data_IF_860535573149
#
_entry.id   IF_860535573149
#
_cell.length_a   1.000
_cell.length_b   1.000
_cell.length_c   1.000
_cell.angle_alpha   90.00
_cell.angle_beta   90.00
_cell.angle_gamma   90.00
#
_symmetry.space_group_name_H-M   'P 1'
#
loop_
_entity.id
_entity.type
_entity.pdbx_description
1 polymer ?
#
# COMPACT_ATOMS: atom_id res chain seq x y z
N UNK A 1 18.43 -2.80 -9.05
CA UNK A 1 17.83 -1.97 -9.88
C UNK A 1 19.01 -2.84 -11.03
N UNK A 2 18.15 -2.75 -12.25
CA UNK A 2 19.33 -3.19 -13.38
C UNK A 2 19.33 -1.92 -14.56
N UNK A 3 20.39 -1.73 -14.82
CA UNK A 3 20.85 -1.05 -15.94
C UNK A 3 21.70 -1.06 -16.66
N UNK A 4 21.64 -0.81 -17.93
CA UNK A 4 22.66 -1.44 -19.33
C UNK A 4 23.72 -0.19 -19.46
N UNK A 5 24.91 -0.14 -19.34
CA UNK A 5 25.96 0.46 -19.19
C UNK A 5 26.57 0.70 -20.66
N UNK A 6 27.16 1.79 -21.20
CA UNK A 6 28.20 1.83 -22.71
C UNK A 6 29.81 0.69 -21.76
N UNK A 7 29.93 -0.33 -22.92
CA UNK A 7 30.98 -0.65 -22.04
C UNK A 7 32.11 -0.23 -21.63
N UNK A 8 32.67 0.91 -22.08
CA UNK A 8 34.04 1.72 -21.71
C UNK A 8 33.65 2.19 -20.27
N UNK A 9 32.41 3.00 -20.34
CA UNK A 9 31.68 3.27 -19.08
C UNK A 9 31.88 1.87 -17.75
N UNK A 10 31.28 0.98 -18.07
CA UNK A 10 31.47 -0.22 -16.86
C UNK A 10 32.48 -0.50 -16.57
N UNK A 11 33.69 -1.18 -18.09
CA UNK A 11 35.43 -0.77 -17.46
C UNK A 11 35.97 0.24 -16.37
N UNK A 12 35.78 1.44 -16.79
CA UNK A 12 36.14 2.35 -15.63
C UNK A 12 35.60 2.73 -14.63
N UNK A 13 34.53 2.14 -14.70
CA UNK A 13 33.58 2.49 -13.16
C UNK A 13 33.96 1.12 -12.95
N UNK A 14 34.11 -0.06 -13.19
CA UNK A 14 34.73 -1.31 -12.53
C UNK A 14 35.79 -0.70 -12.09
N UNK A 15 37.28 -0.10 -12.55
CA UNK A 15 38.11 -0.15 -12.40
C UNK A 15 38.06 1.24 -10.79
N UNK A 16 37.92 2.04 -11.11
CA UNK A 16 37.31 2.86 -9.88
C UNK A 16 37.19 2.76 -8.53
N UNK A 17 35.82 1.62 -8.72
CA UNK A 17 34.96 0.97 -7.57
C UNK A 17 36.16 0.20 -6.62
N UNK A 18 36.72 -0.54 -8.12
CA UNK A 18 38.26 -1.75 -7.00
C UNK A 18 39.16 -0.56 -5.96
N UNK A 19 39.45 0.22 -6.39
CA UNK A 19 40.44 1.15 -6.01
C UNK A 19 39.94 1.60 -4.20
N UNK A 20 40.70 0.89 -3.38
CA UNK A 20 40.46 1.51 -2.00
C UNK A 20 39.78 2.71 -1.77
N UNK A 21 38.66 2.84 -0.79
CA UNK A 21 37.80 4.62 -0.67
C UNK A 21 38.99 5.06 0.37
N UNK A 22 39.54 6.73 -0.10
CA UNK A 22 39.94 7.28 0.84
C UNK A 22 39.40 7.99 1.45
N UNK A 23 39.32 8.07 2.86
CA UNK A 23 38.87 9.16 3.72
C UNK A 23 38.60 10.53 3.97
N UNK A 24 38.12 11.11 2.87
CA UNK A 24 37.81 12.48 2.87
C UNK A 24 37.08 13.56 3.99
N UNK A 25 37.43 14.42 4.78
CA UNK A 25 36.39 15.14 5.04
C UNK A 25 35.83 16.05 3.48
N UNK A 26 34.60 16.81 3.78
CA UNK A 26 34.28 17.53 2.96
C UNK A 26 34.96 18.62 2.88
N UNK A 27 35.52 18.84 1.68
CA UNK A 27 36.16 19.88 1.33
C UNK A 27 35.34 21.28 1.34
N UNK A 28 35.85 22.60 1.45
CA UNK A 28 35.55 23.61 1.28
C UNK A 28 34.78 23.80 0.29
N UNK A 29 35.36 23.30 -1.17
CA UNK A 29 34.21 23.79 -2.39
C UNK A 29 33.21 22.89 -2.67
N UNK A 30 33.55 21.62 -1.49
CA UNK A 30 32.01 20.61 -1.83
C UNK A 30 30.58 21.63 -1.51
N UNK A 31 31.10 22.23 -0.28
CA UNK A 31 29.84 23.00 0.69
C UNK A 31 29.81 24.22 0.03
N UNK A 32 30.39 24.94 -1.25
CA UNK A 32 30.45 25.71 -2.20
C UNK A 32 29.34 25.49 -2.73
N UNK A 33 29.62 23.78 -3.71
CA UNK A 33 28.72 23.36 -4.49
C UNK A 33 27.06 23.62 -3.99
N UNK A 34 27.00 22.91 -2.72
CA UNK A 34 26.18 23.05 -2.11
C UNK A 34 25.01 24.07 -2.29
N UNK A 35 25.71 24.90 -1.70
CA UNK A 35 25.27 26.12 -1.38
C UNK A 35 25.12 26.77 -2.37
N UNK A 36 25.35 26.92 -3.39
CA UNK A 36 25.24 27.50 -5.28
C UNK A 36 23.80 26.37 -5.15
N UNK A 37 23.76 25.19 -5.55
CA UNK A 37 22.50 24.51 -6.15
C UNK A 37 21.21 24.96 -5.42
N UNK A 38 21.75 25.16 -3.88
CA UNK A 38 20.37 25.37 -3.30
C UNK A 38 19.66 26.82 -3.30
N UNK A 39 20.90 27.78 -3.96
CA UNK A 39 20.61 29.40 -4.09
C UNK A 39 19.75 29.49 -5.50
N UNK A 40 20.59 28.85 -6.49
CA UNK A 40 20.34 28.80 -7.72
C UNK A 40 19.24 28.17 -8.08
N UNK A 41 18.90 27.04 -7.48
CA UNK A 41 18.10 25.85 -8.18
C UNK A 41 18.45 25.24 -9.06
N UNK A 42 19.89 25.35 -9.91
CA UNK A 42 20.60 24.63 -11.11
C UNK A 42 21.60 24.39 -10.69
N UNK A 43 22.66 23.93 -11.69
CA UNK A 43 23.57 23.08 -11.92
C UNK A 43 24.12 22.65 -13.24
N UNK A 44 25.22 23.71 -13.91
CA UNK A 44 25.57 22.82 -14.65
C UNK A 44 26.69 21.36 -14.91
N UNK A 45 26.77 20.87 -16.25
CA UNK A 45 27.33 19.89 -16.12
C UNK A 45 28.67 19.75 -15.18
N UNK A 46 29.28 20.72 -15.97
CA UNK A 46 30.86 21.07 -15.67
C UNK A 46 30.65 21.10 -13.79
N UNK A 47 29.94 21.76 -13.20
CA UNK A 47 29.56 22.52 -12.12
C UNK A 47 29.49 20.59 -11.02
N UNK A 48 28.60 19.48 -11.75
CA UNK A 48 28.62 18.98 -11.27
C UNK A 48 29.91 17.85 -11.53
N UNK A 49 30.18 17.62 -12.34
CA UNK A 49 31.94 17.09 -12.72
C UNK A 49 32.43 17.06 -11.56
N UNK A 50 32.73 18.67 -11.81
CA UNK A 50 34.01 19.02 -10.70
C UNK A 50 33.75 18.98 -9.03
N UNK A 51 32.11 19.07 -8.94
CA UNK A 51 31.66 18.48 -7.56
C UNK A 51 32.20 16.55 -7.11
N UNK A 52 32.02 15.93 -7.99
CA UNK A 52 32.44 14.65 -8.54
C UNK A 52 33.95 14.48 -8.27
N UNK A 53 34.50 15.00 -8.87
CA UNK A 53 35.98 14.85 -8.74
C UNK A 53 36.97 15.38 -7.96
N UNK A 54 35.91 15.90 -6.69
CA UNK A 54 36.08 16.85 -5.46
C UNK A 54 35.98 15.84 -4.35
N UNK A 55 34.73 15.17 -4.52
CA UNK A 55 34.31 14.11 -3.58
C UNK A 55 34.82 12.51 -3.97
N UNK A 56 35.49 12.37 -5.15
CA UNK A 56 35.41 10.78 -5.46
C UNK A 56 37.25 10.80 -6.02
N UNK A 57 38.07 10.71 -5.39
CA UNK A 57 39.43 10.32 -4.90
C UNK A 57 39.99 8.95 -6.07
N UNK A 58 39.17 8.46 -6.20
CA UNK A 58 39.50 6.95 -6.89
C UNK A 58 39.46 7.11 -8.55
N UNK A 59 40.48 6.95 -9.25
CA UNK A 59 40.13 6.63 -10.50
C UNK A 59 40.70 8.04 -11.27
N UNK A 60 41.27 9.30 -10.81
CA UNK A 60 41.58 10.49 -10.89
C UNK A 60 41.44 10.73 -12.54
N UNK A 61 40.42 11.73 -12.97
CA UNK A 61 40.62 12.45 -14.11
C UNK A 61 39.60 11.10 -14.70
N UNK A 62 39.02 9.96 -14.67
CA UNK A 62 38.41 9.62 -15.15
C UNK A 62 37.00 9.24 -14.97
N UNK A 63 37.06 9.86 -13.71
CA UNK A 63 35.13 9.94 -13.05
C UNK A 63 34.27 11.25 -13.98
N UNK A 64 35.09 12.47 -14.04
CA UNK A 64 34.71 13.54 -15.17
C UNK A 64 33.59 12.93 -16.35
N UNK A 65 34.77 12.35 -16.53
CA UNK A 65 34.54 11.54 -18.04
C UNK A 65 32.82 10.65 -18.15
N UNK A 66 32.34 10.18 -16.54
CA UNK A 66 31.60 8.97 -16.84
C UNK A 66 29.93 10.10 -16.57
N UNK A 67 30.12 10.80 -16.12
CA UNK A 67 29.07 11.94 -15.59
C UNK A 67 28.09 11.80 -16.69
N UNK A 68 28.11 12.00 -17.57
CA UNK A 68 26.99 12.03 -19.17
C UNK A 68 26.47 10.32 -19.37
N UNK A 69 27.24 9.62 -19.27
CA UNK A 69 26.93 8.21 -19.30
C UNK A 69 26.11 8.15 -18.30
N UNK A 70 26.39 8.00 -17.20
CA UNK A 70 25.84 7.99 -16.26
C UNK A 70 24.25 8.48 -15.66
N UNK A 71 24.45 10.33 -16.28
CA UNK A 71 23.39 10.85 -16.35
C UNK A 71 22.09 10.28 -17.18
N UNK A 72 22.83 9.70 -18.21
CA UNK A 72 21.88 8.75 -19.66
C UNK A 72 21.01 7.46 -18.97
N UNK A 73 21.90 7.03 -18.37
CA UNK A 73 21.46 5.71 -18.04
C UNK A 73 20.86 5.45 -16.33
N UNK A 74 20.70 7.02 -16.00
CA UNK A 74 19.69 7.44 -14.96
C UNK A 74 18.49 7.92 -15.30
N UNK A 75 18.78 7.94 -16.49
CA UNK A 75 17.48 8.51 -17.14
C UNK A 75 17.13 9.99 -16.27
N UNK A 76 18.49 10.92 -15.88
CA UNK A 76 18.19 12.21 -15.09
C UNK A 76 18.18 13.34 -16.17
N UNK A 77 17.02 14.19 -16.20
CA UNK A 77 16.53 15.01 -16.85
C UNK A 77 17.71 15.91 -16.81
N UNK A 78 18.10 16.65 -18.43
CA UNK A 78 19.08 17.72 -18.46
C UNK A 78 18.33 18.70 -19.22
N UNK A 79 18.64 19.64 -19.14
CA UNK A 79 18.20 21.56 -19.58
C UNK A 79 19.35 22.37 -19.60
N UNK A 80 18.60 23.12 -20.70
CA UNK A 80 19.67 24.64 -20.64
C UNK A 80 19.63 25.40 -19.78
N UNK A 81 20.74 25.41 -19.24
CA UNK A 81 20.78 26.92 -18.36
C UNK A 81 21.66 28.01 -19.11
N UNK A 82 21.48 28.94 -18.37
CA UNK A 82 22.22 30.77 -19.02
C UNK A 82 22.06 31.61 -18.05
N UNK A 83 23.09 32.23 -17.70
CA UNK A 83 23.40 33.06 -16.94
C UNK A 83 22.23 34.11 -16.94
N UNK A 84 22.24 34.91 -16.08
CA UNK A 84 21.24 35.97 -16.26
C UNK A 84 21.85 36.94 -16.74
N UNK A 85 21.25 37.48 -17.77
CA UNK A 85 21.80 38.97 -18.87
C UNK A 85 22.08 39.68 -17.61
N UNK A 86 23.18 40.65 -17.69
CA UNK A 86 23.00 42.34 -17.22
C UNK A 86 21.65 43.16 -17.83
N UNK A 87 21.94 42.98 -18.57
CA UNK A 87 20.24 43.79 -19.65
C UNK A 87 19.65 42.97 -20.56
N UNK A 88 18.47 43.53 -20.40
CA UNK A 88 17.45 42.66 -21.24
C UNK A 88 17.92 42.68 -23.14
N UNK A 89 18.62 42.16 -23.78
CA UNK A 89 18.76 42.29 -25.10
C UNK A 89 20.36 41.78 -25.37
N UNK A 90 20.97 41.13 -24.34
CA UNK A 90 22.25 40.71 -24.08
C UNK A 90 22.39 39.05 -24.72
N UNK A 91 23.12 38.63 -25.49
CA UNK A 91 23.48 37.60 -26.19
C UNK A 91 23.84 36.70 -24.70
N UNK A 92 23.26 35.85 -24.44
CA UNK A 92 24.19 34.91 -23.41
C UNK A 92 24.37 33.60 -24.11
N UNK A 93 25.13 33.35 -23.55
CA UNK A 93 25.68 31.37 -24.02
C UNK A 93 24.96 30.56 -22.67
N UNK A 94 24.41 29.61 -23.16
CA UNK A 94 23.95 28.56 -22.31
C UNK A 94 24.65 27.24 -22.24
N UNK A 95 24.10 26.59 -21.12
CA UNK A 95 25.17 25.10 -21.06
C UNK A 95 23.82 23.99 -20.69
N UNK A 96 24.87 22.54 -20.48
CA UNK A 96 23.42 21.88 -20.14
C UNK A 96 23.80 21.76 -18.66
N UNK A 97 22.91 21.47 -17.97
CA UNK A 97 22.29 21.27 -16.51
C UNK A 97 21.19 20.81 -16.18
N UNK A 98 21.22 20.47 -14.76
CA UNK A 98 20.26 19.74 -14.01
C UNK A 98 19.81 20.78 -13.24
N UNK A 99 18.55 20.32 -12.55
CA UNK A 99 17.53 21.18 -11.84
C UNK A 99 18.12 20.90 -10.53
N UNK A 100 18.22 21.51 -9.01
CA UNK A 100 18.16 21.24 -7.75
C UNK A 100 17.88 19.52 -7.78
N UNK A 101 16.46 19.14 -8.19
CA UNK A 101 16.06 18.06 -7.92
C UNK A 101 16.68 17.24 -8.78
N UNK A 102 16.74 17.37 -9.90
CA UNK A 102 17.57 15.99 -10.84
C UNK A 102 18.97 16.05 -10.15
N UNK A 103 19.73 17.17 -10.04
CA UNK A 103 21.24 16.72 -9.21
C UNK A 103 21.63 15.76 -8.20
N UNK A 104 20.28 15.96 -7.33
CA UNK A 104 20.42 15.37 -6.13
C UNK A 104 19.79 14.18 -6.11
N UNK A 105 18.81 13.87 -7.11
CA UNK A 105 18.56 12.34 -7.11
C UNK A 105 19.90 11.61 -8.05
N UNK A 106 20.37 12.23 -8.99
CA UNK A 106 21.38 11.67 -9.58
C UNK A 106 22.84 11.64 -8.51
N UNK A 107 23.14 12.40 -7.49
CA UNK A 107 24.01 12.25 -6.39
C UNK A 107 23.51 11.10 -5.65
N UNK A 108 22.19 10.78 -5.44
CA UNK A 108 21.51 9.48 -4.84
C UNK A 108 21.90 7.99 -5.46
N UNK A 109 21.50 8.50 -6.83
CA UNK A 109 22.48 6.99 -7.59
C UNK A 109 23.88 6.86 -7.12
N UNK A 110 24.84 8.21 -7.61
CA UNK A 110 26.17 8.04 -7.47
C UNK A 110 26.43 7.24 -5.93
N UNK A 111 25.82 7.94 -4.59
CA UNK A 111 25.72 7.40 -3.70
C UNK A 111 25.43 5.47 -3.75
N UNK A 112 24.60 4.87 -4.21
CA UNK A 112 24.15 3.80 -4.24
C UNK A 112 24.64 2.72 -5.34
N UNK A 113 25.94 3.07 -6.17
CA UNK A 113 26.53 2.46 -7.12
C UNK A 113 28.17 2.23 -6.33
N UNK A 114 28.15 3.18 -5.36
CA UNK A 114 29.51 3.12 -4.39
C UNK A 114 30.18 4.65 -4.70
N UNK A 115 29.66 5.50 -5.45
CA UNK A 115 31.38 6.44 -5.33
C UNK A 115 31.29 7.32 -4.42
N UNK A 116 32.17 7.95 -4.09
CA UNK A 116 32.37 8.96 -2.21
C UNK A 116 31.39 10.10 -2.58
N UNK A 117 29.97 10.25 -2.85
CA UNK A 117 29.18 11.32 -2.49
C UNK A 117 28.33 11.43 -0.99
N UNK A 118 27.79 12.47 -0.66
CA UNK A 118 27.14 12.70 0.41
C UNK A 118 25.93 13.65 0.01
N UNK A 119 24.93 12.98 -0.12
CA UNK A 119 23.44 14.00 -0.86
C UNK A 119 22.39 14.46 0.04
N UNK A 120 23.30 13.86 1.84
CA UNK A 120 22.25 13.99 2.96
C UNK A 120 21.71 15.94 3.10
N UNK A 121 22.44 16.29 2.93
CA UNK A 121 22.32 17.54 3.11
C UNK A 121 21.63 18.62 2.18
N UNK A 122 21.44 17.91 0.82
CA UNK A 122 20.67 18.69 0.06
C UNK A 122 19.35 18.07 0.38
N UNK A 123 19.29 16.29 -0.04
CA UNK A 123 17.79 15.72 0.53
C UNK A 123 17.15 16.84 1.80
N UNK A 124 17.98 16.60 2.83
CA UNK A 124 17.12 17.41 3.92
C UNK A 124 16.91 18.73 3.65
N UNK A 125 17.71 19.65 2.79
CA UNK A 125 16.73 21.20 2.33
C UNK A 125 15.49 20.89 1.48
N UNK A 126 15.31 19.50 0.34
CA UNK A 126 14.76 19.75 -0.91
C UNK A 126 13.59 19.10 -0.09
N UNK A 127 13.56 18.05 0.63
CA UNK A 127 12.03 17.24 1.06
C UNK A 127 11.04 17.76 1.73
N UNK A 128 11.56 19.65 2.38
CA UNK A 128 10.26 20.25 2.73
C UNK A 128 9.43 21.05 1.42
N UNK A 129 10.11 20.83 0.07
CA UNK A 129 9.39 21.07 -1.32
C UNK A 129 8.95 20.35 -1.42
N UNK A 130 8.50 18.87 -1.36
CA UNK A 130 8.08 18.13 -2.27
C UNK A 130 7.21 17.09 -0.92
N UNK A 131 6.85 17.34 0.23
CA UNK A 131 6.16 16.47 1.14
C UNK A 131 5.13 16.38 1.25
N UNK A 132 4.40 17.84 0.79
CA UNK A 132 3.13 18.34 0.83
C UNK A 132 2.36 17.62 -0.62
N UNK A 133 3.09 17.06 -1.43
CA UNK A 133 2.74 16.85 -2.94
C UNK A 133 1.81 15.58 -3.18
N UNK A 134 1.06 15.93 -3.58
CA UNK A 134 0.21 14.19 -3.95
C UNK A 134 0.62 13.63 -5.02
N UNK A 135 1.47 14.05 -6.18
CA UNK A 135 2.00 13.39 -6.96
C UNK A 135 3.91 14.13 -6.98
N UNK A 136 4.61 12.47 -7.34
CA UNK A 136 5.59 12.62 -7.26
C UNK A 136 6.18 12.59 -8.36
N UNK A 137 7.27 13.00 -8.94
CA UNK A 137 8.20 12.71 -10.02
C UNK A 137 8.92 11.21 -9.42
N UNK A 138 9.56 10.41 -10.66
CA UNK A 138 10.50 9.45 -10.20
C UNK A 138 11.74 10.21 -9.02
N UNK A 139 12.10 11.33 -9.21
CA UNK A 139 13.44 11.90 -8.51
C UNK A 139 13.14 12.02 -7.28
N UNK A 140 11.74 13.01 -6.93
CA UNK A 140 11.46 13.53 -5.40
C UNK A 140 11.15 12.48 -5.34
N UNK A 141 10.31 11.24 -5.68
CA UNK A 141 10.17 9.84 -4.80
C UNK A 141 11.84 9.30 -4.18
N UNK A 142 12.91 9.18 -5.01
CA UNK A 142 13.86 8.55 -4.86
C UNK A 142 14.31 9.76 -3.50
N UNK A 143 14.16 10.83 -3.62
CA UNK A 143 14.31 11.94 -2.65
C UNK A 143 13.63 11.20 -1.16
N UNK A 144 12.44 11.57 -1.46
CA UNK A 144 11.17 11.75 -0.16
C UNK A 144 11.91 10.15 0.68
N UNK A 145 12.48 8.77 -0.02
CA UNK A 145 12.73 7.80 0.54
C UNK A 145 13.98 8.05 0.49
N UNK A 146 14.99 8.46 0.22
CA UNK A 146 16.33 8.63 0.69
C UNK A 146 16.89 7.91 1.86
N UNK A 147 16.38 8.46 3.25
CA UNK A 147 16.80 8.14 4.56
C UNK A 147 16.32 6.21 4.68
N UNK A 148 14.96 6.41 3.88
CA UNK A 148 14.81 4.84 4.43
C UNK A 148 15.35 3.49 3.65
N UNK A 149 15.86 4.50 2.09
CA UNK A 149 16.59 3.35 1.51
C UNK A 149 17.80 3.68 1.57
N UNK A 150 18.60 4.44 2.13
CA UNK A 150 20.19 4.56 2.36
C UNK A 150 21.22 3.26 2.68
N UNK A 151 22.23 2.77 2.02
CA UNK A 151 22.92 1.71 2.02
C UNK A 151 22.07 0.22 2.07
N UNK A 152 20.60 0.50 1.24
CA UNK A 152 19.82 -0.80 1.65
C UNK A 152 19.71 -1.16 0.15
N UNK A 153 20.04 -0.54 -0.59
CA UNK A 153 19.49 -0.71 -2.26
C UNK A 153 20.83 -1.88 -3.16
N UNK A 154 20.08 -2.59 -3.87
CA UNK A 154 21.30 -3.73 -4.69
C UNK A 154 20.79 -2.80 -6.14
N UNK A 155 22.40 -2.62 -6.89
CA UNK A 155 22.33 -2.29 -8.27
C UNK A 155 23.11 -3.00 -9.04
N UNK A 156 22.27 -3.52 -10.09
CA UNK A 156 23.32 -4.03 -11.46
C UNK A 156 23.11 -3.07 -12.18
N UNK A 157 25.01 -3.33 -12.82
CA UNK A 157 25.26 -2.53 -13.86
C UNK A 157 25.67 -3.17 -15.09
N UNK A 158 25.27 -3.46 -16.11
CA UNK A 158 25.62 -4.29 -17.35
C UNK A 158 25.87 -3.96 -18.60
N UNK A 159 27.09 -4.61 -19.23
CA UNK A 159 26.97 -4.05 -20.73
C UNK A 159 26.72 -4.93 -21.57
N UNK A 160 26.18 -4.49 -22.87
CA UNK A 160 25.64 -5.70 -23.92
C UNK A 160 26.51 -6.61 -24.20
N UNK A 161 25.96 -7.68 -24.40
CA UNK A 161 26.76 -9.43 -24.22
C UNK A 161 27.32 -9.14 -26.06
N UNK A 162 28.13 -8.71 -26.48
CA UNK A 162 28.52 -8.20 -27.67
C UNK A 162 29.96 -9.27 -27.45
N UNK A 163 29.54 -10.97 -28.21
CA UNK A 163 30.88 -11.52 -28.44
C UNK A 163 32.25 -11.25 -27.52
N UNK A 164 32.02 -11.72 -26.31
CA UNK A 164 32.91 -11.83 -25.12
C UNK A 164 33.64 -13.35 -25.25
N UNK A 165 34.75 -13.25 -25.83
CA UNK A 165 35.77 -13.87 -25.59
C UNK A 165 35.91 -14.23 -24.29
N UNK A 166 36.41 -15.89 -23.85
CA UNK A 166 37.40 -15.87 -22.68
C UNK A 166 36.44 -16.80 -21.37
N UNK A 167 37.23 -17.21 -20.39
CA UNK A 167 36.80 -17.66 -19.27
C UNK A 167 35.81 -16.48 -18.86
N UNK A 168 35.24 -17.58 -17.99
CA UNK A 168 34.06 -16.79 -16.96
C UNK A 168 34.66 -16.09 -15.57
N UNK A 169 34.91 -15.54 -15.24
CA UNK A 169 35.27 -15.13 -13.69
C UNK A 169 34.62 -14.50 -12.90
N UNK A 170 34.28 -14.30 -11.64
CA UNK A 170 33.65 -13.62 -10.92
C UNK A 170 34.59 -12.78 -9.26
N UNK A 171 34.63 -12.39 -9.42
CA UNK A 171 35.24 -11.25 -8.29
C UNK A 171 34.56 -10.54 -7.10
N UNK A 172 34.81 -10.61 -6.22
CA UNK A 172 33.87 -9.77 -5.35
C UNK A 172 34.83 -9.23 -4.07
N UNK A 173 34.73 -7.59 -3.96
CA UNK A 173 35.34 -7.39 -2.47
C UNK A 173 34.45 -6.10 -2.30
N UNK A 174 34.95 -6.12 -0.71
CA UNK A 174 33.87 -5.05 -0.14
C UNK A 174 35.07 -3.91 0.35
N UNK A 175 34.10 -2.76 0.39
CA UNK A 175 34.73 -1.34 0.79
C UNK A 175 34.68 -1.10 2.35
N UNK A 176 35.83 0.43 3.01
CA UNK A 176 35.58 0.36 4.00
C UNK A 176 34.38 0.36 4.77
N UNK A 177 32.98 1.06 3.73
CA UNK A 177 31.94 1.40 4.30
C UNK A 177 30.73 0.47 4.48
N UNK A 178 31.60 -0.80 4.17
CA UNK A 178 30.65 -1.79 4.00
C UNK A 178 29.79 -2.34 2.51
N UNK A 179 29.71 -1.27 1.47
CA UNK A 179 29.63 -1.76 0.30
C UNK A 179 30.20 -3.11 -0.38
N UNK A 180 28.92 -4.08 -0.82
CA UNK A 180 29.86 -5.35 -1.28
C UNK A 180 29.75 -5.33 -3.30
N UNK A 181 30.68 -5.09 -3.84
CA UNK A 181 30.65 -5.03 -5.32
C UNK A 181 31.27 -6.58 -5.42
N UNK A 182 30.23 -7.08 -6.72
CA UNK A 182 30.60 -8.05 -7.60
C UNK A 182 30.69 -7.88 -9.50
N UNK A 183 32.05 -7.63 -9.44
CA UNK A 183 32.36 -8.13 -11.01
C UNK A 183 32.53 -9.30 -11.79
N UNK A 184 32.04 -9.67 -12.84
CA UNK A 184 31.49 -10.47 -13.40
C UNK A 184 32.03 -9.96 -15.12
N UNK A 185 33.39 -11.10 -15.13
CA UNK A 185 34.19 -10.61 -16.43
C UNK A 185 34.04 -12.07 -17.19
N UNK A 186 34.47 -11.67 -18.69
CA UNK A 186 35.30 -12.54 -19.68
C UNK A 186 35.97 -12.14 -20.06
N UNK A 187 37.33 -13.10 -19.67
CA UNK A 187 38.64 -12.84 -20.22
C UNK A 187 38.70 -11.23 -18.72
N UNK A 188 39.78 -10.46 -19.36
CA UNK A 188 40.19 -8.91 -18.53
C UNK A 188 38.98 -8.20 -18.96
N UNK A 189 37.50 -8.28 -19.75
CA UNK A 189 36.50 -7.58 -19.94
C UNK A 189 35.47 -7.69 -19.10
N UNK A 190 34.93 -6.74 -17.61
CA UNK A 190 33.88 -6.91 -16.91
C UNK A 190 32.43 -6.75 -17.95
N UNK A 191 31.10 -7.35 -17.44
CA UNK A 191 30.06 -7.25 -18.20
C UNK A 191 29.02 -6.99 -17.33
N UNK A 192 29.28 -7.48 -16.69
CA UNK A 192 28.31 -7.25 -15.30
C UNK A 192 29.57 -6.51 -13.64
N UNK A 193 28.67 -5.87 -12.85
CA UNK A 193 28.83 -5.17 -11.92
C UNK A 193 27.69 -4.97 -10.84
N UNK A 194 27.56 -5.45 -9.67
CA UNK A 194 26.58 -5.28 -9.35
C UNK A 194 27.40 -4.89 -7.63
N UNK A 195 26.43 -4.00 -7.05
CA UNK A 195 26.64 -3.22 -5.89
C UNK A 195 25.82 -3.09 -4.73
N UNK A 196 26.03 -4.26 -3.56
CA UNK A 196 25.26 -3.82 -2.70
C UNK A 196 25.64 -2.93 -1.63
N UNK A 197 24.28 -2.36 -1.39
CA UNK A 197 25.15 -1.05 -0.12
C UNK A 197 24.72 -2.05 1.73
N UNK A 198 25.71 -1.46 2.58
CA UNK A 198 25.87 -2.24 3.88
C UNK A 198 24.69 -2.65 4.78
N UNK A 199 23.60 -2.04 4.38
CA UNK A 199 22.57 -2.41 5.39
C UNK A 199 21.67 -3.20 4.34
N UNK A 200 21.91 -4.04 3.07
CA UNK A 200 21.12 -4.60 2.26
C UNK A 200 21.23 -5.90 2.34
N UNK A 201 19.36 -6.62 2.29
CA UNK A 201 19.58 -7.83 2.67
C UNK A 201 18.54 -8.42 1.44
N UNK A 202 18.67 -9.21 0.50
CA UNK A 202 17.59 -10.02 0.19
C UNK A 202 15.99 -10.30 0.62
N UNK A 203 15.31 -9.21 -0.22
CA UNK A 203 13.83 -9.51 0.24
C UNK A 203 13.54 -10.64 0.36
N UNK A 204 12.67 -11.29 1.29
CA UNK A 204 12.54 -12.55 1.73
C UNK A 204 10.76 -12.70 0.42
N UNK A 205 10.96 -13.64 -0.30
CA UNK A 205 10.02 -14.29 -1.66
C UNK A 205 8.52 -13.78 -1.74
N UNK A 206 8.00 -13.30 -2.09
CA UNK A 206 6.63 -12.74 -2.36
C UNK A 206 5.89 -13.92 -2.99
N UNK A 207 4.50 -14.30 -2.32
CA UNK A 207 3.85 -14.76 -2.77
C UNK A 207 2.59 -14.46 -3.21
N UNK A 208 1.48 -15.11 -4.08
CA UNK A 208 0.28 -14.79 -3.83
C UNK A 208 -0.59 -15.43 -3.05
N UNK A 209 -1.14 -15.68 -1.88
CA UNK A 209 -1.94 -16.10 -0.79
C UNK A 209 -3.15 -15.44 -0.37
N UNK A 210 -4.05 -16.57 -0.25
CA UNK A 210 -5.07 -16.34 0.28
C UNK A 210 -5.66 -16.62 1.68
N UNK A 211 -5.95 -15.35 2.65
CA UNK A 211 -6.05 -15.52 3.99
C UNK A 211 -7.56 -16.81 4.28
N UNK A 212 -7.58 -17.45 4.38
CA UNK A 212 -8.47 -18.73 5.57
C UNK A 212 -9.55 -17.87 6.22
N UNK A 213 -9.11 -16.73 7.03
CA UNK A 213 -10.39 -16.32 7.89
C UNK A 213 -10.70 -15.30 7.18
N UNK A 214 -9.68 -14.01 6.39
CA UNK A 214 -10.29 -12.75 5.84
C UNK A 214 -11.21 -13.27 4.64
N UNK A 215 -10.77 -14.10 3.71
CA UNK A 215 -10.94 -14.70 2.11
C UNK A 215 -10.23 -13.39 1.28
N UNK A 216 -9.44 -12.45 1.78
CA UNK A 216 -8.50 -11.54 0.92
C UNK A 216 -7.21 -12.36 0.28
N UNK A 217 -6.60 -12.12 -0.52
CA UNK A 217 -5.99 -12.41 -1.72
C UNK A 217 -5.18 -11.22 -1.50
N UNK A 218 -4.18 -12.00 -1.07
CA UNK A 218 -2.83 -10.69 -0.93
C UNK A 218 -1.27 -11.20 -1.03
N UNK A 219 -0.20 -10.98 -1.22
CA UNK A 219 0.91 -10.67 -1.74
C UNK A 219 1.66 -11.20 -0.15
N UNK A 220 2.48 -11.83 0.30
CA UNK A 220 3.30 -11.97 1.75
C UNK A 220 4.57 -10.93 1.39
N UNK A 221 5.05 -10.81 2.38
CA UNK A 221 6.29 -10.11 2.85
C UNK A 221 6.28 -8.50 1.98
N UNK A 222 5.23 -8.80 1.23
CA UNK A 222 4.93 -6.73 0.86
C UNK A 222 3.94 -6.12 1.43
N UNK A 223 4.73 -4.79 2.03
CA UNK A 223 4.29 -3.99 3.45
C UNK A 223 2.74 -3.20 2.60
N UNK A 224 2.28 -3.06 2.00
CA UNK A 224 1.14 -2.77 1.13
C UNK A 224 0.01 -3.27 1.37
N UNK A 225 0.48 -4.40 0.90
CA UNK A 225 -0.76 -5.87 0.94
C UNK A 225 -0.92 -6.39 2.41
N UNK A 226 0.16 -6.43 3.02
CA UNK A 226 0.05 -6.71 4.34
C UNK A 226 -0.79 -6.05 5.25
N UNK A 227 -0.89 -4.06 5.35
CA UNK A 227 -1.70 -3.11 5.92
C UNK A 227 -3.38 -3.46 5.51
N UNK A 228 -3.41 -3.57 4.59
CA UNK A 228 -4.50 -3.89 3.41
C UNK A 228 -5.23 -5.40 3.83
N UNK A 229 -4.80 -6.33 4.03
CA UNK A 229 -5.04 -7.24 4.65
C UNK A 229 -5.08 -7.30 6.19
N UNK A 230 -4.34 -6.78 6.77
CA UNK A 230 -4.99 -6.45 8.45
C UNK A 230 -6.11 -5.64 8.46
N UNK A 231 -5.87 -4.72 7.47
CA UNK A 231 -7.37 -4.14 7.86
C UNK A 231 -8.49 -4.79 7.39
N UNK A 232 -8.35 -5.32 6.25
CA UNK A 232 -9.73 -6.32 6.33
C UNK A 232 -9.57 -7.41 7.20
N UNK A 233 -8.72 -7.91 7.33
CA UNK A 233 -9.02 -8.82 8.73
C UNK A 233 -9.36 -8.73 9.96
N UNK A 234 -9.05 -7.80 10.41
CA UNK A 234 -9.79 -6.83 11.38
C UNK A 234 -10.81 -6.45 11.05
N UNK A 235 -11.49 -6.24 10.15
CA UNK A 235 -13.27 -6.27 10.36
C UNK A 235 -13.80 -7.06 9.91
N UNK A 236 -13.20 -8.88 9.56
CA UNK A 236 -13.60 -9.93 9.74
C UNK A 236 -14.01 -10.07 10.95
N UNK A 237 -12.48 -10.19 11.52
CA UNK A 237 -12.57 -10.27 13.17
C UNK A 237 -13.58 -9.72 14.20
N UNK A 238 -13.43 -8.81 13.65
CA UNK A 238 -15.05 -7.98 14.54
C UNK A 238 -16.34 -8.13 14.09
N UNK A 239 -16.39 -9.12 13.20
CA UNK A 239 -18.19 -9.21 12.62
C UNK A 239 -18.32 -10.57 13.83
N UNK A 240 -17.33 -11.41 13.77
CA UNK A 240 -17.59 -12.51 14.47
C UNK A 240 -16.97 -12.64 15.68
N UNK A 241 -16.60 -11.62 16.36
CA UNK A 241 -16.48 -11.46 17.48
C UNK A 241 -16.58 -10.12 17.84
N UNK A 242 -17.53 -9.37 18.20
CA UNK A 242 -17.98 -8.13 18.07
C UNK A 242 -17.89 -7.61 19.75
N UNK A 243 -17.39 -6.83 19.85
CA UNK A 243 -17.25 -5.99 21.29
C UNK A 243 -18.54 -5.34 21.69
N UNK A 244 -18.36 -5.19 22.88
CA UNK A 244 -19.45 -4.82 23.76
C UNK A 244 -19.69 -3.04 23.00
N UNK A 245 -20.90 -2.80 22.76
CA UNK A 245 -21.48 -1.60 22.44
C UNK A 245 -22.38 -0.44 23.30
N UNK A 246 -21.64 0.28 23.91
CA UNK A 246 -22.36 1.19 24.71
C UNK A 246 -23.60 2.16 24.00
N UNK A 247 -23.50 2.25 22.30
CA UNK A 247 -24.74 3.03 21.98
C UNK A 247 -25.41 2.08 22.11
N UNK A 248 -25.42 0.88 21.46
CA UNK A 248 -26.69 -0.57 21.69
C UNK A 248 -27.19 -0.83 22.84
N UNK A 249 -26.20 -0.61 23.95
CA UNK A 249 -26.92 -1.20 24.87
C UNK A 249 -27.89 0.65 25.88
N UNK A 250 -27.30 1.37 25.38
CA UNK A 250 -28.18 2.34 25.76
C UNK A 250 -29.77 2.46 25.20
N UNK A 251 -29.79 1.70 24.17
CA UNK A 251 -31.30 1.93 23.42
C UNK A 251 -31.69 0.67 23.67
N UNK A 252 -31.12 -0.56 23.70
CA UNK A 252 -32.12 -1.86 24.41
C UNK A 252 -32.64 -1.88 25.44
N UNK A 253 -32.53 -0.75 26.56
CA UNK A 253 -33.32 -0.36 27.36
C UNK A 253 -35.06 -0.11 27.24
N UNK A 254 -35.03 0.50 26.03
CA UNK A 254 -36.38 0.37 25.46
C UNK A 254 -36.90 -0.89 25.30
N UNK A 255 -36.07 -2.14 24.97
CA UNK A 255 -36.63 -3.19 24.57
C UNK A 255 -36.68 -4.02 23.07
N UNK A 256 -37.26 -3.94 22.34
CA UNK A 256 -36.74 -4.40 21.06
C UNK A 256 -37.13 -3.34 19.86
N UNK A 257 -37.83 -1.86 20.67
CA UNK A 257 -37.38 -0.43 20.02
C UNK A 257 -36.65 0.32 19.45
N UNK A 258 -35.80 -0.25 20.93
CA UNK A 258 -34.33 0.05 20.72
C UNK A 258 -32.68 -1.03 19.50
N UNK A 259 -33.56 -1.91 19.69
CA UNK A 259 -32.78 -2.88 18.38
C UNK A 259 -33.13 -2.66 17.03
N UNK A 260 -34.54 -1.80 16.59
CA UNK A 260 -35.35 -1.70 15.67
C UNK A 260 -33.88 -0.44 14.61
N UNK A 261 -33.64 -0.65 13.82
CA UNK A 261 -33.26 0.15 12.45
C UNK A 261 -34.30 0.07 11.09
N UNK A 262 -35.54 1.15 11.79
CA UNK A 262 -36.15 1.65 11.03
C UNK A 262 -35.43 2.87 10.14
N UNK A 263 -35.88 3.47 8.82
CA UNK A 263 -36.12 4.47 8.28
C UNK A 263 -34.93 5.71 9.09
N UNK A 264 -35.89 6.28 9.85
CA UNK A 264 -35.19 7.31 11.14
C UNK A 264 -34.10 6.87 11.84
N UNK A 265 -33.85 5.54 11.65
CA UNK A 265 -32.66 5.29 12.75
C UNK A 265 -31.07 6.08 12.34
N UNK A 266 -30.25 5.85 13.52
CA UNK A 266 -29.25 6.73 13.21
C UNK A 266 -28.03 5.90 11.75
N UNK A 267 -27.41 6.42 11.16
CA UNK A 267 -26.98 5.84 10.16
C UNK A 267 -25.86 4.70 10.48
N UNK A 268 -25.05 4.69 12.22
CA UNK A 268 -24.42 3.88 12.68
C UNK A 268 -24.89 2.41 12.84
N UNK A 269 -26.29 2.34 12.90
CA UNK A 269 -26.82 1.51 13.12
C UNK A 269 -27.52 0.61 11.74
N UNK A 270 -27.53 1.18 10.76
CA UNK A 270 -27.62 1.14 9.53
C UNK A 270 -26.72 0.50 8.78
N UNK A 271 -24.93 1.24 9.53
CA UNK A 271 -23.70 0.37 9.33
C UNK A 271 -23.64 -0.94 9.89
N UNK A 272 -24.17 -1.17 11.04
CA UNK A 272 -24.13 -2.43 11.90
C UNK A 272 -24.75 -3.32 11.12
N UNK A 273 -25.92 -3.10 10.59
CA UNK A 273 -26.79 -4.23 10.09
C UNK A 273 -26.42 -4.72 8.39
N UNK A 274 -25.45 -3.41 8.03
CA UNK A 274 -24.59 -3.88 6.74
C UNK A 274 -23.32 -4.74 6.84
N UNK A 275 -22.87 -4.57 8.43
CA UNK A 275 -21.52 -5.83 8.48
C UNK A 275 -21.89 -6.72 9.01
N UNK A 276 -23.76 -6.97 9.35
CA UNK A 276 -23.96 -8.34 9.65
C UNK A 276 -24.82 -9.07 8.22
N UNK A 277 -25.22 -8.19 7.52
CA UNK A 277 -25.57 -8.90 6.43
C UNK A 277 -24.11 -9.28 5.30
N UNK A 278 -23.07 -8.02 5.64
CA UNK A 278 -21.91 -8.66 4.88
C UNK A 278 -21.20 -10.03 5.15
N UNK A 279 -21.85 -10.34 6.34
CA UNK A 279 -21.30 -11.80 7.19
C UNK A 279 -22.38 -12.84 6.85
N UNK A 280 -23.55 -12.57 6.45
CA UNK A 280 -24.33 -13.66 6.09
C UNK A 280 -23.94 -13.56 4.31
N UNK A 281 -23.80 -12.68 3.69
CA UNK A 281 -23.23 -13.12 2.05
C UNK A 281 -21.98 -13.75 2.46
N UNK A 282 -21.24 -13.66 3.05
CA UNK A 282 -19.81 -14.53 3.05
C UNK A 282 -20.11 -15.90 3.32
N UNK A 283 -20.67 -16.17 4.28
CA UNK A 283 -21.18 -17.27 4.76
C UNK A 283 -22.14 -18.10 3.77
N UNK A 284 -22.91 -17.94 3.80
CA UNK A 284 -24.05 -18.19 2.49
C UNK A 284 -23.45 -18.47 0.63
N UNK A 285 -22.50 -17.38 0.71
CA UNK A 285 -22.52 -17.55 -0.48
C UNK A 285 -22.78 -16.87 -1.44
N UNK A 286 -23.68 -15.59 -1.39
CA UNK A 286 -23.94 -14.55 -2.24
C UNK A 286 -23.49 -13.49 -2.52
N UNK A 287 -23.73 -13.10 -3.97
CA UNK A 287 -23.74 -12.62 -4.38
C UNK A 287 -23.35 -10.76 -4.17
N UNK A 288 -24.72 -10.69 -3.66
CA UNK A 288 -25.31 -9.17 -3.57
C UNK A 288 -25.34 -9.40 -1.76
N UNK A 289 -25.60 -8.13 -1.09
CA UNK A 289 -25.60 -7.96 0.17
C UNK A 289 -27.04 -7.32 0.31
N UNK A 290 -27.20 -8.10 1.39
CA UNK A 290 -29.03 -8.13 1.53
C UNK A 290 -29.95 -7.25 2.20
N UNK A 291 -29.02 -5.80 2.37
CA UNK A 291 -29.12 -5.17 2.67
C UNK A 291 -29.28 -3.14 2.32
N UNK A 292 -30.00 -2.61 2.30
CA UNK A 292 -29.60 -1.46 0.77
C UNK A 292 -29.78 -0.44 2.01
N UNK A 293 -29.12 -0.44 3.13
CA UNK A 293 -28.72 0.54 3.81
C UNK A 293 -27.31 0.29 4.66
N UNK A 294 -26.62 1.42 4.65
CA UNK A 294 -25.35 1.51 5.16
C UNK A 294 -24.96 2.58 6.25
N UNK A 295 -22.94 2.63 6.61
CA UNK A 295 -22.88 3.90 7.80
C UNK A 295 -23.07 5.30 7.19
N UNK A 296 -23.47 5.58 5.16
CA UNK A 296 -23.76 6.63 4.76
C UNK A 296 -25.03 7.26 4.38
N UNK A 297 -25.67 5.84 4.07
CA UNK A 297 -26.82 5.53 3.49
C UNK A 297 -27.77 4.98 4.31
N UNK A 298 -29.32 5.56 4.32
CA UNK A 298 -30.75 4.97 5.12
C UNK A 298 -31.08 4.10 4.36
N UNK A 299 -31.52 2.87 4.98
CA UNK A 299 -32.37 1.97 4.21
C UNK A 299 -33.71 2.42 3.55
N UNK A 300 -34.66 2.26 2.52
CA UNK A 300 -36.09 2.42 2.22
C UNK A 300 -36.76 2.48 3.12
N UNK A 301 -38.15 2.99 3.08
CA UNK A 301 -39.27 2.88 4.17
C UNK A 301 -39.92 1.99 4.28
N UNK A 302 -39.80 0.73 2.97
CA UNK A 302 -40.26 -1.08 3.18
C UNK A 302 -38.96 -1.59 3.42
N UNK A 303 -38.16 -1.11 4.16
CA UNK A 303 -37.02 -1.96 4.73
C UNK A 303 -37.08 -1.79 6.12
N UNK A 304 -36.67 -2.77 7.22
CA UNK A 304 -36.40 -2.72 8.80
C UNK A 304 -35.49 -3.52 9.03
N UNK A 305 -34.28 -3.19 9.53
CA UNK A 305 -33.01 -3.79 10.22
C UNK A 305 -34.24 -3.99 11.72
N UNK A 306 -32.84 -4.87 12.29
CA UNK A 306 -33.44 -5.03 13.97
C UNK A 306 -31.75 -6.17 14.40
N UNK A 307 -30.90 -5.37 14.87
CA UNK A 307 -29.74 -5.67 15.93
C UNK A 307 -30.05 -6.58 16.96
N UNK A 308 -30.04 -7.62 17.34
CA UNK A 308 -29.13 -8.95 18.16
C UNK A 308 -28.64 -8.00 19.17
N UNK A 309 -28.57 -8.68 20.55
CA UNK A 309 -28.10 -7.76 21.72
C UNK A 309 -27.11 -8.99 22.44
N UNK A 310 -25.97 -9.65 22.23
CA UNK A 310 -25.59 -10.35 23.00
C UNK A 310 -25.42 -10.21 24.55
N UNK A 311 -25.15 -11.20 25.20
CA UNK A 311 -25.21 -11.01 27.15
C UNK A 311 -24.28 -9.59 27.67
N UNK A 312 -22.93 -9.71 26.94
CA UNK A 312 -22.33 -9.01 27.39
C UNK A 312 -22.88 -7.00 26.71
N UNK A 313 -23.70 -7.13 26.40
CA UNK A 313 -24.35 -6.43 25.45
C UNK A 313 -23.45 -5.88 23.86
N UNK A 314 -23.24 -6.81 23.00
CA UNK A 314 -22.03 -6.73 21.98
C UNK A 314 -23.29 -6.81 21.04
N UNK A 315 -22.86 -6.35 19.95
CA UNK A 315 -24.05 -6.52 18.56
C UNK A 315 -23.45 -8.00 17.88
N UNK A 316 -24.73 -9.05 18.76
CA UNK A 316 -24.22 -10.46 18.61
C UNK A 316 -24.92 -10.70 17.13
N UNK A 317 -25.72 -9.86 16.52
CA UNK A 317 -26.37 -10.19 15.38
C UNK A 317 -27.38 -9.15 14.71
N UNK A 318 -28.09 -9.51 13.37
CA UNK A 318 -28.97 -8.50 13.01
C UNK A 318 -29.99 -9.53 12.41
N UNK A 319 -30.84 -9.10 11.84
CA UNK A 319 -31.80 -9.39 10.88
C UNK A 319 -32.30 -8.68 9.56
N UNK A 320 -33.18 -8.52 8.61
CA UNK A 320 -33.90 -7.67 7.89
C UNK A 320 -35.26 -7.97 7.41
N UNK A 321 -36.23 -7.30 7.51
CA UNK A 321 -37.47 -7.30 6.60
C UNK A 321 -37.48 -6.19 5.84
N UNK A 322 -38.16 -6.88 4.34
CA UNK A 322 -39.02 -5.89 3.30
C UNK A 322 -40.48 -6.71 3.41
N UNK A 323 -41.33 -5.26 3.45
CA UNK A 323 -42.58 -5.36 3.19
C UNK A 323 -42.56 -5.18 1.69
N UNK A 324 -43.35 -6.39 1.13
CA UNK A 324 -43.73 -6.73 -0.49
C UNK A 324 -44.99 -6.66 -0.28
N UNK A 325 -45.65 -6.01 -1.45
CA UNK A 325 -47.03 -6.22 -2.04
C UNK A 325 -46.95 -7.58 -3.50
N UNK A 326 -45.90 -8.20 -3.74
CA UNK A 326 -45.40 -8.92 -5.35
C UNK A 326 -46.20 -10.12 -4.68
N UNK A 327 -46.53 -10.43 -3.15
CA UNK A 327 -47.43 -11.60 -3.00
C UNK A 327 -48.77 -11.70 -2.35
N UNK A 328 -48.80 -11.09 -1.65
CA UNK A 328 -50.39 -10.28 -1.34
C UNK A 328 -50.92 -9.05 -1.98
N UNK A 329 -52.11 -8.53 -2.09
CA UNK A 329 -52.69 -7.21 -2.67
C UNK A 329 -52.59 -6.02 -1.12
N UNK A 330 -52.13 -6.70 0.16
CA UNK A 330 -52.44 -5.64 1.29
C UNK A 330 -50.84 -5.28 1.36
N UNK A 331 -49.75 -5.88 1.20
CA UNK A 331 -48.84 -5.79 0.95
C UNK A 331 -48.30 -7.00 2.57
N UNK A 332 -47.01 -7.63 2.85
CA UNK A 332 -46.46 -8.41 3.94
C UNK A 332 -45.24 -8.50 3.71
N UNK A 333 -45.18 -8.37 5.48
CA UNK A 333 -43.55 -7.96 5.69
C UNK A 333 -42.90 -9.53 5.41
N UNK A 334 -41.73 -9.62 4.54
CA UNK A 334 -40.82 -10.71 4.61
C UNK A 334 -39.42 -10.87 5.25
N UNK A 335 -39.21 -11.46 6.06
CA UNK A 335 -37.96 -12.16 6.68
C UNK A 335 -36.83 -12.18 5.65
N UNK A 336 -36.09 -11.37 5.10
CA UNK A 336 -35.24 -11.60 4.29
C UNK A 336 -33.78 -12.55 4.30
N UNK A 337 -33.64 -12.00 5.85
CA UNK A 337 -32.25 -13.00 6.27
C UNK A 337 -31.86 -12.48 7.61
N UNK A 338 -31.46 -13.46 7.95
CA UNK A 338 -30.84 -13.36 9.56
C UNK A 338 -29.49 -13.98 10.22
N UNK A 339 -28.60 -13.24 10.47
CA UNK A 339 -27.18 -13.91 10.82
C UNK A 339 -27.17 -13.70 12.29
N UNK A 340 -26.48 -14.40 12.80
CA UNK A 340 -26.12 -14.60 14.30
C UNK A 340 -24.75 -14.74 14.15
N UNK A 341 -23.51 -14.26 14.79
CA UNK A 341 -22.40 -14.47 14.83
C UNK A 341 -22.37 -15.49 15.88
N UNK A 342 -20.99 -16.46 15.38
CA UNK A 342 -20.76 -17.69 15.49
C UNK A 342 -20.96 -18.72 16.81
N UNK A 343 -19.94 -17.10 17.75
CA UNK A 343 -20.06 -17.76 19.19
C UNK A 343 -21.50 -17.30 20.11
N UNK A 344 -22.08 -16.66 19.15
CA UNK A 344 -23.80 -16.16 19.87
C UNK A 344 -24.97 -17.44 19.42
N UNK A 345 -24.46 -18.29 18.78
CA UNK A 345 -25.89 -19.19 17.90
C UNK A 345 -25.94 -19.89 19.23
N UNK A 346 -27.11 -20.26 19.48
CA UNK A 346 -27.98 -21.35 20.45
C UNK A 346 -27.42 -20.98 22.02
N UNK A 347 -27.82 -19.55 21.75
CA UNK A 347 -27.81 -18.53 23.50
C UNK A 347 -29.39 -18.38 23.41
N UNK A 348 -30.48 -18.32 22.20
CA UNK A 348 -31.64 -18.19 22.66
C UNK A 348 -31.87 -17.00 22.29
N UNK A 349 -31.26 -16.14 21.62
CA UNK A 349 -30.96 -14.73 20.76
C UNK A 349 -32.38 -14.37 20.29
N UNK A 350 -32.55 -14.96 19.23
CA UNK A 350 -33.81 -15.22 17.87
C UNK A 350 -35.13 -15.73 18.82
N UNK A 351 -34.90 -16.70 19.66
CA UNK A 351 -36.31 -17.25 20.40
C UNK A 351 -36.46 -16.38 21.65
N UNK A 352 -35.83 -15.30 22.17
CA UNK A 352 -36.45 -14.22 23.12
C UNK A 352 -36.56 -12.87 22.23
N UNK A 353 -36.35 -12.85 20.95
CA UNK A 353 -37.32 -11.41 20.59
C UNK A 353 -38.32 -12.52 19.12
N UNK A 354 -38.75 -13.95 19.30
CA UNK A 354 -39.77 -14.65 17.73
C UNK A 354 -40.91 -13.83 18.05
N UNK A 355 -41.66 -13.80 19.34
CA UNK A 355 -43.25 -13.31 19.51
C UNK A 355 -42.95 -11.57 19.61
N UNK A 356 -42.06 -11.36 19.96
CA UNK A 356 -42.37 -9.85 19.31
C UNK A 356 -41.84 -9.48 18.19
N UNK A 357 -41.40 -9.92 17.24
CA UNK A 357 -41.40 -9.60 16.06
C UNK A 357 -42.64 -10.41 15.52
N UNK A 358 -43.31 -11.48 15.24
CA UNK A 358 -44.95 -11.94 14.96
C UNK A 358 -45.77 -10.83 15.08
N UNK A 359 -45.55 -10.25 16.68
CA UNK A 359 -46.38 -8.98 17.41
C UNK A 359 -46.37 -7.81 16.31
N UNK A 360 -44.96 -7.51 15.83
CA UNK A 360 -44.69 -6.30 15.36
C UNK A 360 -45.04 -6.50 13.84
N UNK A 361 -44.48 -7.51 13.51
CA UNK A 361 -44.97 -7.91 11.23
C UNK A 361 -46.08 -8.51 10.75
N UNK A 362 -47.07 -9.25 11.67
CA UNK A 362 -47.72 -10.26 11.99
C UNK A 362 -46.95 -11.79 11.85
N UNK A 363 -48.01 -12.92 11.23
CA UNK A 363 -47.57 -14.02 10.38
C UNK A 363 -46.91 -13.77 9.83
N UNK A 364 -45.47 -13.77 9.49
CA UNK A 364 -44.56 -12.77 8.41
C UNK A 364 -43.94 -14.37 7.48
N UNK A 365 -43.82 -14.03 6.50
CA UNK A 365 -43.32 -14.92 5.90
C UNK A 365 -41.45 -15.43 5.74
N UNK A 366 -41.03 -16.22 5.33
CA UNK A 366 -39.27 -16.17 5.55
C UNK A 366 -39.04 -16.54 3.85
N UNK A 367 -37.86 -15.36 3.76
CA UNK A 367 -37.44 -15.81 2.26
C UNK A 367 -36.43 -17.20 2.08
N UNK A 368 -36.87 -17.74 1.00
CA UNK A 368 -36.38 -19.51 0.44
C UNK A 368 -34.78 -19.30 -0.04
N UNK A 369 -33.98 -20.27 -0.05
CA UNK A 369 -33.94 -21.31 0.75
C UNK A 369 -33.68 -20.65 2.66
N UNK A 370 -34.16 -21.83 3.23
CA UNK A 370 -34.09 -21.81 4.54
C UNK A 370 -32.82 -22.53 4.93
N UNK A 371 -32.16 -22.08 5.92
CA UNK A 371 -30.66 -23.00 6.32
C UNK A 371 -31.42 -23.68 7.33
N UNK A 372 -30.86 -25.53 7.58
CA UNK A 372 -31.07 -26.10 8.23
C UNK A 372 -31.15 -25.62 9.75
N UNK A 373 -30.34 -25.07 10.77
CA UNK A 373 -31.10 -24.05 11.72
C UNK A 373 -32.16 -23.00 11.62
N UNK A 374 -32.71 -23.01 10.52
CA UNK A 374 -33.84 -21.97 10.73
C UNK A 374 -35.27 -22.64 10.54
N UNK A 375 -34.79 -23.94 9.80
CA UNK A 375 -35.99 -25.01 9.79
C UNK A 375 -36.25 -25.84 11.05
N UNK A 376 -35.32 -26.07 11.57
CA UNK A 376 -35.00 -26.84 13.29
C UNK A 376 -35.68 -25.69 14.21
N UNK A 377 -35.77 -24.54 14.05
CA UNK A 377 -36.27 -23.20 14.71
C UNK A 377 -37.79 -23.29 14.72
N UNK A 378 -38.05 -22.94 13.41
CA UNK A 378 -39.23 -22.79 13.29
C UNK A 378 -40.25 -23.99 13.44
N UNK A 379 -39.43 -25.19 13.20
CA UNK A 379 -40.45 -26.40 13.69
C UNK A 379 -40.94 -26.43 15.36
N UNK A 380 -40.07 -25.79 16.00
CA UNK A 380 -40.06 -25.52 17.51
C UNK A 380 -41.07 -24.40 17.67
N UNK A 381 -40.39 -23.06 17.30
CA UNK A 381 -40.93 -21.97 17.97
C UNK A 381 -42.00 -21.22 16.56
N UNK A 382 -42.09 -21.79 15.23
CA UNK A 382 -42.67 -21.05 14.24
C UNK A 382 -44.31 -20.94 14.50
N UNK A 383 -45.18 -20.25 13.85
CA UNK A 383 -46.21 -20.59 13.49
C UNK A 383 -47.26 -21.31 13.05
N UNK A 384 -48.30 -22.22 12.94
CA UNK A 384 -49.14 -22.43 11.71
C UNK A 384 -48.59 -22.89 11.12
N UNK A 385 -48.68 -21.68 10.52
CA UNK A 385 -48.86 -21.34 8.88
C UNK A 385 -46.93 -21.01 8.18
N UNK A 386 -46.21 -20.52 9.37
CA UNK A 386 -45.17 -20.92 8.99
C UNK A 386 -44.75 -22.27 9.25
N UNK A 387 -45.03 -23.23 10.14
CA UNK A 387 -44.69 -24.95 10.06
C UNK A 387 -45.51 -25.68 8.62
N UNK A 388 -46.49 -25.09 8.14
CA UNK A 388 -46.68 -25.57 7.11
C UNK A 388 -46.34 -25.05 5.54
N UNK A 389 -45.22 -24.00 5.46
CA UNK A 389 -44.18 -23.81 4.67
C UNK A 389 -43.19 -24.50 4.52
N UNK A 390 -42.98 -25.18 5.65
CA UNK A 390 -41.65 -25.98 5.56
C UNK A 390 -41.97 -27.08 4.86
N UNK A 391 -40.33 -27.95 3.91
CA UNK A 391 -40.41 -28.74 3.36
C UNK A 391 -40.57 -29.87 4.62
N UNK A 392 -41.97 -30.68 4.39
CA UNK A 392 -42.13 -32.45 4.65
C UNK A 392 -40.83 -32.63 4.25
N UNK A 393 -40.42 -33.83 5.31
CA UNK A 393 -39.49 -34.32 4.73
C UNK A 393 -39.56 -35.88 5.69
#
# INVERSE_FOLDING_TARGET
MNFNLPRDTLIRLSGILSEPRRASSPAPAVLAFEATLLAEGVCTLTAMSDHLAQTEKRGSSAIEELVEDLIIVFDVHTQGIYPRPEYLGDEVEGERGLTAMDAVGFLIQLEAIGLEVDPSRLVDSLIAQIDDRKLLTSIEFDILLYKHTQGKRRIRLSADPVQLDGLHAQRTHKDSIGNLFSVCSRGDLPYSLEISGPKYREPKPQEAVTCALCGMLYVTNHPGDARRHKATHDRVVRRLNPKPSARLQKRVVTGIAGELVGPDAPLWMHGEVYERAAAFRREFGYDFIQWPGGSTTRAPSDWRGHLFTGPGGEIAGACAFMHTTARKAEGEWLLQWIWIAPRFRRMGLLEARWADLLQRYGDFDLEKPLSEAMVTFLWKHGSEAQRASLPVF
#
